data_IF_223747942276
#
_entry.id   IF_223747942276
#
_cell.length_a   1.000
_cell.length_b   1.000
_cell.length_c   1.000
_cell.angle_alpha   90.00
_cell.angle_beta   90.00
_cell.angle_gamma   90.00
#
_symmetry.space_group_name_H-M   'P 1'
#
loop_
_entity.id
_entity.type
_entity.pdbx_description
1 polymer ?
#
# COMPACT_ATOMS: atom_id res chain seq x y z
N UNK A 1 47.64 -168.78 3.53
CA UNK A 1 47.32 -170.09 2.56
C UNK A 1 47.33 -169.89 1.71
N UNK A 2 48.95 -169.95 0.80
CA UNK A 2 49.23 -169.98 -0.74
C UNK A 2 48.51 -170.65 -1.65
N UNK A 3 48.77 -170.35 -3.03
CA UNK A 3 47.58 -171.14 -3.74
C UNK A 3 49.12 -171.80 -4.61
N UNK A 4 48.21 -173.48 -4.77
CA UNK A 4 49.05 -174.39 -5.02
C UNK A 4 48.89 -174.80 -6.59
N UNK A 5 49.56 -174.83 -7.51
CA UNK A 5 49.67 -175.62 -9.12
C UNK A 5 49.41 -176.46 -9.50
N UNK A 6 48.98 -176.96 -10.18
CA UNK A 6 49.47 -178.48 -10.95
C UNK A 6 50.97 -179.21 -10.57
N UNK A 7 50.76 -180.32 -9.68
CA UNK A 7 52.13 -180.95 -9.20
C UNK A 7 52.06 -180.62 -7.34
N UNK A 8 51.00 -180.03 -6.60
CA UNK A 8 50.95 -179.51 -5.31
C UNK A 8 52.19 -179.17 -5.16
N UNK A 9 52.45 -178.18 -5.96
CA UNK A 9 53.63 -177.05 -4.77
C UNK A 9 53.07 -175.27 -5.05
N UNK A 10 53.18 -174.91 -4.11
CA UNK A 10 52.54 -173.10 -4.35
C UNK A 10 53.52 -172.31 -5.46
N UNK A 11 52.33 -171.64 -5.82
CA UNK A 11 52.61 -170.51 -6.46
C UNK A 11 52.82 -169.09 -5.21
N UNK A 12 53.58 -168.27 -6.11
CA UNK A 12 54.64 -167.13 -5.39
C UNK A 12 53.63 -166.04 -5.41
N UNK A 13 53.43 -165.68 -4.04
CA UNK A 13 52.02 -164.50 -3.89
C UNK A 13 52.57 -163.07 -4.67
N UNK A 14 53.45 -163.05 -5.02
CA UNK A 14 53.66 -161.81 -5.75
C UNK A 14 52.76 -161.21 -7.14
N UNK A 15 52.89 -162.58 -7.89
CA UNK A 15 51.91 -162.69 -9.23
C UNK A 15 50.75 -161.87 -8.99
N UNK A 16 49.79 -162.11 -7.35
CA UNK A 16 48.70 -161.67 -7.47
C UNK A 16 48.38 -159.94 -6.82
N UNK A 17 49.37 -159.87 -6.77
CA UNK A 17 49.97 -158.39 -5.59
C UNK A 17 50.25 -157.22 -7.06
N UNK A 18 50.93 -157.84 -8.74
CA UNK A 18 50.78 -157.04 -9.86
C UNK A 18 49.26 -156.90 -10.28
N UNK A 19 48.56 -157.47 -9.99
CA UNK A 19 47.10 -157.26 -10.41
C UNK A 19 46.09 -156.54 -9.32
N UNK A 20 46.35 -156.66 -7.84
CA UNK A 20 45.86 -155.99 -7.27
C UNK A 20 46.04 -154.58 -6.89
N UNK A 21 47.21 -153.95 -7.86
CA UNK A 21 47.47 -152.44 -8.59
C UNK A 21 47.58 -151.58 -6.82
N UNK A 22 48.92 -152.55 -5.70
CA UNK A 22 49.44 -152.08 -4.74
C UNK A 22 48.50 -151.93 -4.08
N UNK A 23 47.04 -152.53 -3.66
CA UNK A 23 46.35 -151.96 -2.66
C UNK A 23 46.47 -152.66 -2.16
N UNK A 24 47.17 -152.72 -0.64
CA UNK A 24 46.93 -153.14 0.81
C UNK A 24 45.83 -153.75 1.64
N UNK A 25 45.77 -154.91 2.29
CA UNK A 25 44.53 -155.25 2.48
C UNK A 25 43.38 -154.06 4.21
N UNK A 26 44.53 -154.05 4.28
CA UNK A 26 44.14 -152.54 5.21
C UNK A 26 43.18 -151.30 4.50
N UNK A 27 43.56 -151.02 3.55
CA UNK A 27 42.91 -149.92 2.41
C UNK A 27 42.18 -150.35 1.76
N UNK A 28 42.19 -151.51 1.14
CA UNK A 28 40.83 -152.59 0.51
C UNK A 28 39.79 -152.51 1.47
N UNK A 29 39.98 -152.97 2.90
CA UNK A 29 38.83 -153.30 3.73
C UNK A 29 38.36 -151.46 4.07
N UNK A 30 39.28 -150.43 4.03
CA UNK A 30 38.83 -149.35 4.31
C UNK A 30 37.59 -148.71 3.17
N UNK A 31 37.81 -148.72 2.32
CA UNK A 31 37.60 -148.45 0.98
C UNK A 31 36.17 -149.30 0.83
N UNK A 32 36.48 -150.30 0.57
CA UNK A 32 35.53 -151.58 -0.19
C UNK A 32 35.11 -152.33 0.53
N UNK A 33 35.25 -152.71 1.67
CA UNK A 33 34.67 -153.60 3.06
C UNK A 33 33.50 -152.81 3.63
N UNK A 34 32.58 -152.91 3.57
CA UNK A 34 31.36 -152.19 4.55
C UNK A 34 31.65 -153.72 5.68
N UNK A 35 32.51 -153.45 6.71
CA UNK A 35 32.14 -154.00 7.95
C UNK A 35 31.20 -152.91 9.33
N UNK A 36 30.43 -153.47 10.19
CA UNK A 36 30.10 -152.81 10.56
C UNK A 36 30.57 -151.76 12.06
N UNK A 37 31.94 -152.78 12.27
CA UNK A 37 32.96 -151.97 13.17
C UNK A 37 33.49 -150.74 12.87
N UNK A 38 34.03 -151.12 11.42
CA UNK A 38 34.65 -149.68 10.39
C UNK A 38 33.75 -148.76 10.22
N UNK A 39 32.18 -148.55 9.88
CA UNK A 39 31.28 -147.50 9.51
C UNK A 39 31.30 -146.87 11.35
N UNK A 40 31.24 -147.95 12.47
CA UNK A 40 31.06 -146.89 13.11
C UNK A 40 31.98 -145.77 13.64
N UNK A 41 33.69 -146.78 14.06
CA UNK A 41 34.93 -145.84 13.58
C UNK A 41 34.84 -144.69 12.79
N UNK A 42 34.30 -144.93 11.80
CA UNK A 42 34.26 -143.83 10.98
C UNK A 42 33.40 -142.43 10.24
N UNK A 43 32.32 -142.77 11.31
CA UNK A 43 30.96 -142.86 12.30
C UNK A 43 31.26 -141.68 13.37
N UNK A 44 32.37 -142.22 14.07
CA UNK A 44 32.90 -141.28 15.44
C UNK A 44 33.46 -140.16 14.95
N UNK A 45 34.60 -140.83 13.64
CA UNK A 45 35.95 -139.47 13.94
C UNK A 45 35.02 -138.38 12.58
N UNK A 46 33.83 -138.45 12.40
CA UNK A 46 33.53 -137.50 11.38
C UNK A 46 31.60 -136.62 12.32
N UNK A 47 31.86 -137.48 13.72
CA UNK A 47 31.24 -136.93 14.77
C UNK A 47 32.12 -135.79 15.54
N UNK A 48 33.18 -136.51 15.68
CA UNK A 48 34.14 -135.84 16.52
C UNK A 48 34.80 -134.55 15.58
N UNK A 49 34.50 -134.55 14.68
CA UNK A 49 35.19 -133.30 13.92
C UNK A 49 33.45 -132.04 13.78
N UNK A 50 32.86 -131.19 15.42
CA UNK A 50 31.97 -131.07 15.25
C UNK A 50 31.92 -129.62 13.78
N UNK A 51 30.90 -129.77 12.67
CA UNK A 51 30.33 -128.91 12.45
C UNK A 51 31.16 -128.44 11.55
N UNK A 52 32.80 -128.20 11.20
CA UNK A 52 32.70 -127.36 10.12
C UNK A 52 33.34 -127.48 9.00
N UNK A 53 34.05 -129.18 8.84
CA UNK A 53 34.60 -129.77 7.76
C UNK A 53 33.05 -130.47 7.11
N UNK A 54 32.01 -130.55 7.99
CA UNK A 54 30.72 -131.24 7.22
C UNK A 54 30.23 -130.03 6.45
N UNK A 55 29.71 -128.88 7.19
CA UNK A 55 29.10 -127.65 6.37
C UNK A 55 30.22 -127.55 5.00
N UNK A 56 31.76 -127.36 5.49
CA UNK A 56 32.47 -127.08 3.75
C UNK A 56 32.41 -128.09 2.98
N UNK A 57 32.08 -129.59 3.24
CA UNK A 57 31.98 -130.22 1.95
C UNK A 57 30.67 -130.80 1.53
N UNK A 58 29.77 -130.27 1.76
CA UNK A 58 28.30 -130.29 1.89
C UNK A 58 28.00 -129.21 1.09
N UNK A 59 28.60 -127.61 1.36
CA UNK A 59 28.25 -126.51 0.49
C UNK A 59 28.86 -126.57 -0.76
N UNK A 60 30.17 -126.74 -0.71
CA UNK A 60 31.06 -126.69 -1.95
C UNK A 60 30.55 -127.67 -2.81
N UNK A 61 29.86 -128.77 -2.42
CA UNK A 61 29.26 -129.65 -3.88
C UNK A 61 27.96 -129.09 -4.16
N UNK A 62 26.79 -129.07 -3.29
CA UNK A 62 25.63 -128.55 -3.86
C UNK A 62 25.30 -126.39 -3.95
N UNK A 63 26.14 -125.78 -4.07
CA UNK A 63 25.52 -124.80 -4.20
C UNK A 63 24.28 -123.87 -2.83
N UNK A 64 24.31 -124.88 -1.72
CA UNK A 64 23.82 -124.33 -0.86
C UNK A 64 23.96 -123.35 -0.02
N UNK A 65 25.45 -122.81 -0.11
CA UNK A 65 25.87 -121.83 0.83
C UNK A 65 25.75 -120.73 0.27
N UNK A 66 25.32 -120.25 -1.09
CA UNK A 66 24.25 -118.91 -1.71
C UNK A 66 23.18 -119.03 -1.36
N UNK A 67 22.31 -119.79 -1.13
CA UNK A 67 21.01 -120.25 -0.84
C UNK A 67 21.10 -119.64 1.23
N UNK A 68 21.96 -120.28 1.90
CA UNK A 68 21.97 -119.54 3.62
C UNK A 68 22.44 -117.57 3.38
N UNK A 69 22.96 -117.63 2.87
CA UNK A 69 23.47 -116.05 2.34
C UNK A 69 22.12 -115.48 2.01
N UNK A 70 21.54 -116.01 1.20
CA UNK A 70 19.91 -114.65 0.69
C UNK A 70 18.97 -115.36 1.60
N UNK A 71 18.94 -116.41 2.36
CA UNK A 71 18.17 -116.82 3.74
C UNK A 71 18.19 -115.64 4.95
N UNK A 72 19.69 -115.29 5.13
CA UNK A 72 20.38 -114.47 5.53
C UNK A 72 19.43 -112.91 5.36
N UNK A 73 20.05 -112.83 4.40
CA UNK A 73 19.67 -111.06 3.65
C UNK A 73 18.04 -111.36 3.54
N UNK A 74 17.17 -112.32 3.03
CA UNK A 74 15.77 -112.13 3.56
C UNK A 74 15.05 -111.89 4.73
N UNK A 75 16.33 -112.98 5.84
CA UNK A 75 15.67 -112.58 7.31
C UNK A 75 15.64 -111.02 7.82
N UNK A 76 17.31 -110.59 7.53
CA UNK A 76 17.40 -109.24 7.55
C UNK A 76 16.43 -108.57 7.29
N UNK A 77 15.90 -108.19 5.91
CA UNK A 77 14.36 -107.32 5.45
C UNK A 77 13.84 -107.97 6.18
N UNK A 78 13.32 -108.95 6.17
CA UNK A 78 12.06 -109.43 7.50
C UNK A 78 12.08 -108.91 8.54
N UNK A 79 12.98 -108.81 9.31
CA UNK A 79 13.16 -108.42 10.73
C UNK A 79 13.45 -106.53 10.41
N UNK A 80 13.78 -106.11 9.24
CA UNK A 80 13.82 -104.64 9.53
C UNK A 80 12.24 -104.18 9.07
N UNK A 81 11.60 -105.02 8.55
CA UNK A 81 10.14 -104.88 8.10
C UNK A 81 9.42 -104.80 9.17
N UNK A 82 9.42 -105.96 10.12
CA UNK A 82 8.88 -106.25 11.34
C UNK A 82 9.27 -107.01 11.98
N UNK A 83 9.68 -106.54 13.67
CA UNK A 83 10.21 -107.98 14.79
C UNK A 83 9.49 -107.68 15.75
N UNK A 84 8.85 -108.35 16.53
CA UNK A 84 7.81 -108.79 17.52
C UNK A 84 8.03 -107.34 18.66
N UNK A 85 9.62 -107.59 18.75
CA UNK A 85 10.22 -106.63 20.01
C UNK A 85 11.51 -105.59 19.97
N UNK A 86 11.35 -104.97 18.42
CA UNK A 86 11.97 -104.06 17.97
C UNK A 86 11.22 -103.10 18.66
N UNK A 87 12.39 -101.91 18.86
CA UNK A 87 12.37 -100.43 19.20
C UNK A 87 11.88 -99.75 17.91
N UNK A 88 12.49 -99.61 17.07
CA UNK A 88 11.75 -99.40 15.46
C UNK A 88 11.98 -100.71 14.56
N UNK A 89 11.23 -100.75 13.63
CA UNK A 89 11.26 -101.16 12.13
C UNK A 89 10.44 -100.36 11.29
N UNK A 90 10.51 -100.39 10.02
CA UNK A 90 9.39 -99.89 9.63
C UNK A 90 7.85 -99.52 9.05
N UNK A 91 7.46 -100.47 9.60
CA UNK A 91 6.04 -100.77 9.68
C UNK A 91 5.25 -99.80 10.97
N UNK A 92 6.54 -99.72 11.95
CA UNK A 92 6.64 -99.37 13.48
C UNK A 92 5.97 -97.95 13.05
N UNK A 93 7.30 -97.37 12.32
CA UNK A 93 7.63 -95.59 11.75
C UNK A 93 6.62 -95.46 10.95
N UNK A 94 6.14 -96.21 10.09
CA UNK A 94 4.93 -95.80 9.48
C UNK A 94 3.33 -95.41 10.14
N UNK A 95 3.24 -96.46 11.23
CA UNK A 95 2.55 -96.59 12.04
C UNK A 95 2.32 -95.17 12.75
N UNK A 96 3.06 -95.06 13.21
CA UNK A 96 3.40 -93.80 14.41
C UNK A 96 3.18 -92.44 13.50
N UNK A 97 3.85 -92.30 12.14
CA UNK A 97 3.38 -90.97 11.14
C UNK A 97 2.07 -90.64 10.84
N UNK A 98 1.50 -92.72 10.30
CA UNK A 98 0.00 -92.33 9.88
C UNK A 98 -1.15 -91.76 11.53
N UNK A 99 -0.46 -92.03 12.68
CA UNK A 99 -1.41 -91.05 13.45
C UNK A 99 -0.75 -90.04 14.06
N UNK A 100 0.01 -89.88 13.45
CA UNK A 100 0.31 -88.23 13.67
C UNK A 100 -0.34 -87.57 12.71
N UNK A 101 -0.53 -87.90 11.22
CA UNK A 101 -0.98 -87.15 9.95
C UNK A 101 -2.84 -87.54 10.24
N UNK A 102 -3.35 -88.56 11.04
CA UNK A 102 -4.38 -88.46 11.45
C UNK A 102 -4.79 -87.28 12.93
N UNK A 103 -3.96 -87.22 13.58
CA UNK A 103 -3.89 -86.54 14.67
C UNK A 103 -4.15 -84.49 14.16
N UNK A 104 -3.02 -84.96 12.75
CA UNK A 104 -2.68 -83.59 12.26
C UNK A 104 -4.24 -83.35 11.67
N UNK A 105 -4.78 -84.12 10.28
CA UNK A 105 -5.97 -84.09 9.71
C UNK A 105 -7.17 -83.69 11.19
N UNK A 106 -7.59 -83.79 12.22
CA UNK A 106 -8.71 -84.08 13.10
C UNK A 106 -8.35 -82.88 13.57
N UNK A 107 -7.22 -81.94 13.87
CA UNK A 107 -7.04 -80.60 14.81
C UNK A 107 -7.35 -79.82 12.92
N UNK A 108 -7.40 -79.98 11.62
CA UNK A 108 -7.68 -79.06 11.00
C UNK A 108 -8.69 -79.45 10.02
N UNK A 109 -9.31 -80.71 10.22
CA UNK A 109 -10.59 -81.05 9.70
C UNK A 109 -11.75 -80.63 10.55
N UNK A 110 -12.24 -79.58 9.50
CA UNK A 110 -13.70 -78.79 10.10
C UNK A 110 -15.18 -79.70 10.05
N UNK A 111 -15.79 -80.42 10.46
CA UNK A 111 -16.54 -81.18 10.16
C UNK A 111 -17.63 -79.95 9.05
N UNK A 112 -17.97 -80.81 8.08
CA UNK A 112 -18.53 -79.47 7.21
C UNK A 112 -19.62 -79.07 7.29
N UNK A 113 -20.94 -79.39 8.78
CA UNK A 113 -21.77 -79.08 9.16
C UNK A 113 -21.31 -78.12 10.14
N UNK A 114 -20.36 -78.17 11.20
CA UNK A 114 -19.49 -76.60 11.83
C UNK A 114 -19.07 -75.70 11.01
N UNK A 115 -18.21 -76.09 9.74
CA UNK A 115 -18.34 -74.89 8.49
C UNK A 115 -19.28 -74.40 8.19
N UNK A 116 -20.69 -74.90 7.44
CA UNK A 116 -21.94 -74.15 7.18
C UNK A 116 -22.05 -73.83 8.21
N UNK A 117 -22.89 -73.93 9.41
CA UNK A 117 -23.31 -72.94 10.79
C UNK A 117 -22.13 -71.68 10.70
N UNK A 118 -20.47 -71.47 10.58
CA UNK A 118 -20.09 -70.32 10.55
C UNK A 118 -19.74 -69.57 9.34
N UNK A 119 -20.74 -70.10 8.08
CA UNK A 119 -20.51 -69.62 6.98
C UNK A 119 -22.36 -68.44 7.21
N UNK A 120 -22.84 -69.59 7.76
CA UNK A 120 -24.41 -68.97 8.10
C UNK A 120 -24.17 -67.86 8.88
N UNK A 121 -23.42 -68.06 9.74
CA UNK A 121 -23.15 -66.87 11.00
C UNK A 121 -22.64 -65.69 10.57
N UNK A 122 -21.38 -66.03 9.54
CA UNK A 122 -21.00 -64.83 8.67
C UNK A 122 -21.79 -63.64 7.80
N UNK A 123 -22.59 -65.05 7.12
CA UNK A 123 -23.29 -64.08 6.51
C UNK A 123 -24.64 -63.14 6.96
N UNK A 124 -25.19 -63.64 8.17
CA UNK A 124 -25.96 -63.51 8.84
C UNK A 124 -25.46 -61.68 9.66
N UNK A 125 -24.10 -62.04 10.25
CA UNK A 125 -23.74 -61.10 10.63
C UNK A 125 -23.44 -59.81 9.67
N UNK A 126 -23.01 -60.44 8.47
CA UNK A 126 -22.51 -59.21 7.36
C UNK A 126 -23.66 -58.63 7.11
N UNK A 127 -24.74 -59.18 6.91
CA UNK A 127 -26.38 -58.49 6.61
C UNK A 127 -26.45 -57.92 7.69
N UNK A 128 -26.58 -57.83 9.01
CA UNK A 128 -26.82 -57.16 10.00
C UNK A 128 -25.96 -55.92 10.50
N UNK A 129 -24.56 -55.80 9.50
CA UNK A 129 -23.36 -54.79 9.64
C UNK A 129 -24.08 -54.09 8.75
N UNK A 130 -24.45 -54.20 7.48
CA UNK A 130 -24.60 -53.52 6.17
C UNK A 130 -25.86 -52.74 6.93
N UNK A 131 -27.03 -53.03 6.62
CA UNK A 131 -27.90 -52.77 7.49
C UNK A 131 -27.86 -51.90 8.48
N UNK A 132 -27.14 -51.88 9.42
CA UNK A 132 -26.80 -50.98 10.38
C UNK A 132 -25.67 -49.92 9.94
N UNK A 133 -24.89 -50.33 8.92
CA UNK A 133 -24.18 -49.12 8.14
C UNK A 133 -24.83 -48.50 7.51
N UNK A 134 -26.19 -48.57 6.24
CA UNK A 134 -27.06 -48.56 6.06
C UNK A 134 -27.78 -47.05 6.75
N UNK A 135 -28.57 -47.57 8.10
CA UNK A 135 -29.02 -46.81 9.02
C UNK A 135 -28.50 -45.54 9.29
N UNK A 136 -27.45 -45.84 9.54
CA UNK A 136 -26.27 -45.06 10.23
C UNK A 136 -26.27 -43.87 9.17
N UNK A 137 -25.62 -44.76 7.79
CA UNK A 137 -25.38 -43.40 6.64
C UNK A 137 -26.90 -42.42 6.39
N UNK A 138 -28.08 -43.25 6.81
CA UNK A 138 -29.20 -42.19 6.18
C UNK A 138 -29.21 -41.53 7.38
N UNK A 139 -29.14 -41.83 8.91
CA UNK A 139 -29.33 -41.16 9.52
C UNK A 139 -28.49 -39.90 10.39
N UNK A 140 -27.13 -40.30 9.98
CA UNK A 140 -26.29 -39.15 9.31
C UNK A 140 -26.09 -38.13 8.30
N UNK A 141 -26.67 -38.38 7.27
CA UNK A 141 -27.50 -37.38 6.43
C UNK A 141 -28.25 -36.60 6.93
N UNK A 142 -29.22 -37.09 7.34
CA UNK A 142 -30.71 -36.56 7.92
C UNK A 142 -30.14 -35.18 9.19
N UNK A 143 -28.73 -35.76 9.96
CA UNK A 143 -28.62 -35.01 11.32
C UNK A 143 -27.67 -33.80 10.63
N UNK A 144 -26.96 -34.37 9.64
CA UNK A 144 -26.05 -33.31 8.71
C UNK A 144 -27.11 -32.16 7.77
N UNK A 145 -27.89 -32.60 7.33
CA UNK A 145 -29.14 -32.32 6.61
C UNK A 145 -29.67 -30.72 7.81
N UNK A 146 -30.23 -31.18 8.92
CA UNK A 146 -31.19 -30.48 10.17
C UNK A 146 -29.97 -29.90 10.60
N UNK A 147 -28.37 -29.85 10.58
CA UNK A 147 -28.22 -28.97 11.32
C UNK A 147 -27.54 -27.83 10.00
N UNK A 148 -27.35 -27.89 9.16
CA UNK A 148 -27.16 -26.89 8.12
C UNK A 148 -29.18 -25.96 8.01
N UNK A 149 -30.16 -26.50 8.26
CA UNK A 149 -30.85 -25.62 8.44
C UNK A 149 -31.09 -24.85 10.11
N UNK A 150 -30.64 -25.56 10.68
CA UNK A 150 -30.76 -24.96 12.20
C UNK A 150 -29.55 -23.83 11.87
N UNK A 151 -28.40 -24.20 11.15
CA UNK A 151 -27.01 -22.83 10.64
C UNK A 151 -28.15 -21.77 9.98
N UNK A 152 -29.00 -22.27 8.99
CA UNK A 152 -29.57 -21.37 8.20
C UNK A 152 -31.14 -20.56 8.66
N UNK A 153 -31.27 -20.59 9.74
CA UNK A 153 -32.15 -20.07 10.33
C UNK A 153 -32.28 -18.85 10.99
N UNK A 154 -31.52 -18.76 11.97
CA UNK A 154 -30.90 -17.45 12.55
C UNK A 154 -30.49 -16.22 11.03
N UNK A 155 -30.23 -17.12 10.04
CA UNK A 155 -29.53 -16.47 8.99
C UNK A 155 -30.81 -15.18 8.29
N UNK A 156 -31.93 -16.39 8.19
CA UNK A 156 -33.20 -16.07 7.51
C UNK A 156 -33.79 -15.17 7.81
N UNK A 157 -33.74 -15.44 9.48
CA UNK A 157 -34.32 -14.59 10.39
C UNK A 157 -34.03 -12.89 10.07
N UNK A 158 -32.24 -12.64 9.89
CA UNK A 158 -31.81 -11.55 9.57
C UNK A 158 -32.13 -10.93 8.67
N UNK A 159 -32.46 -12.02 7.26
CA UNK A 159 -32.90 -11.73 5.84
C UNK A 159 -34.39 -11.15 5.69
N UNK A 160 -35.17 -11.66 6.69
CA UNK A 160 -36.47 -11.31 7.09
C UNK A 160 -36.24 -9.80 7.82
N UNK A 161 -35.91 -9.28 8.33
CA UNK A 161 -35.85 -8.31 9.72
C UNK A 161 -35.69 -7.40 8.21
N UNK A 162 -34.36 -7.57 7.98
CA UNK A 162 -33.72 -6.78 7.07
C UNK A 162 -34.53 -5.91 5.48
N UNK A 163 -35.02 -6.86 5.39
CA UNK A 163 -36.10 -6.69 4.11
C UNK A 163 -37.68 -6.27 4.70
N UNK A 164 -37.92 -6.52 5.85
CA UNK A 164 -39.29 -5.80 6.53
C UNK A 164 -38.54 -4.32 6.90
N UNK A 165 -37.47 -4.02 7.55
CA UNK A 165 -36.85 -2.91 7.77
C UNK A 165 -36.70 -1.94 6.11
N UNK A 166 -36.58 -2.81 4.73
CA UNK A 166 -36.46 -2.17 4.00
C UNK A 166 -37.69 -1.92 2.88
N UNK A 167 -38.22 -2.95 3.03
CA UNK A 167 -40.12 -2.85 3.27
C UNK A 167 -40.84 -0.84 3.77
N UNK A 168 -39.91 -0.83 4.79
CA UNK A 168 -40.51 0.51 5.69
C UNK A 168 -40.27 1.84 4.79
N UNK A 169 -38.98 1.40 4.14
CA UNK A 169 -38.23 2.93 2.83
C UNK A 169 -38.38 2.37 1.48
N UNK A 170 -39.66 1.58 1.31
CA UNK A 170 -39.49 1.13 0.17
C UNK A 170 -39.66 2.40 -1.01
N UNK A 171 -40.34 3.43 -0.54
CA UNK A 171 -41.11 4.51 -1.23
C UNK A 171 -40.00 5.74 -1.40
N UNK A 172 -39.21 5.57 -0.57
CA UNK A 172 -38.22 6.68 -0.75
C UNK A 172 -37.40 6.32 -2.33
N UNK A 173 -37.32 7.81 -2.15
CA UNK A 173 -36.05 7.79 -3.32
C UNK A 173 -35.01 7.37 -3.84
N UNK A 174 -34.31 6.76 -4.75
CA UNK A 174 -32.82 6.39 -4.10
C UNK A 174 -32.40 7.70 -4.40
N UNK A 175 -31.18 7.27 -3.15
CA UNK A 175 -30.48 9.24 -3.08
C UNK A 175 -29.61 9.15 -4.46
N UNK A 176 -29.23 10.61 -5.06
CA UNK A 176 -28.32 10.86 -5.85
C UNK A 176 -27.07 10.29 -5.72
N UNK A 177 -25.98 10.03 -6.48
CA UNK A 177 -24.87 9.23 -6.30
C UNK A 177 -24.10 10.38 -5.86
N UNK A 178 -24.54 11.88 -6.14
CA UNK A 178 -23.34 12.95 -5.53
C UNK A 178 -23.30 12.65 -4.17
N UNK A 179 -24.62 12.67 -3.59
CA UNK A 179 -24.42 12.35 -2.13
C UNK A 179 -23.79 12.10 -1.42
N UNK A 180 -23.24 11.07 -1.68
CA UNK A 180 -22.10 10.30 -1.39
C UNK A 180 -20.59 11.08 -0.80
N UNK A 181 -20.44 12.01 -1.93
CA UNK A 181 -19.32 12.82 -1.45
C UNK A 181 -19.98 14.33 -1.08
N UNK A 182 -21.30 14.54 -1.04
CA UNK A 182 -21.38 16.23 -0.70
C UNK A 182 -22.18 15.98 0.38
N UNK A 183 -22.96 15.09 0.97
CA UNK A 183 -22.99 14.90 1.91
C UNK A 183 -21.94 15.04 3.36
N UNK A 184 -21.21 14.34 3.40
CA UNK A 184 -19.81 15.13 4.14
C UNK A 184 -19.52 16.05 4.31
N UNK A 185 -19.24 16.68 3.41
CA UNK A 185 -18.49 17.95 3.04
C UNK A 185 -19.87 18.82 3.70
N UNK A 186 -20.94 19.06 3.57
CA UNK A 186 -21.97 19.74 4.10
C UNK A 186 -22.49 19.50 5.52
N UNK A 187 -21.90 18.25 5.96
CA UNK A 187 -22.57 18.06 7.66
C UNK A 187 -20.91 18.61 8.25
N UNK A 188 -20.20 18.20 7.17
CA UNK A 188 -18.67 19.27 8.18
C UNK A 188 -18.86 20.94 7.49
N UNK A 189 -19.68 21.81 6.96
CA UNK A 189 -19.71 23.15 6.89
C UNK A 189 -20.53 23.51 7.87
N UNK A 190 -21.78 22.84 8.39
CA UNK A 190 -22.43 22.79 9.01
C UNK A 190 -22.37 22.49 10.48
N UNK A 191 -21.20 21.66 10.42
CA UNK A 191 -20.88 21.91 12.00
C UNK A 191 -19.83 23.52 12.27
N UNK A 192 -18.91 23.53 11.27
CA UNK A 192 -18.13 24.97 11.21
C UNK A 192 -19.18 26.00 11.50
N UNK A 193 -19.93 25.78 10.57
CA UNK A 193 -21.21 26.84 11.03
C UNK A 193 -21.90 27.25 12.31
N UNK A 194 -21.94 26.09 12.60
CA UNK A 194 -22.52 25.86 13.89
C UNK A 194 -21.76 26.39 15.00
N UNK A 195 -20.55 26.29 15.07
CA UNK A 195 -19.55 26.81 16.00
C UNK A 195 -19.18 28.01 15.67
N UNK A 196 -19.15 28.37 14.30
CA UNK A 196 -18.84 30.25 14.17
C UNK A 196 -19.86 30.49 14.37
N UNK A 197 -21.48 30.08 14.92
CA UNK A 197 -22.63 30.95 15.29
C UNK A 197 -22.12 31.32 16.48
N UNK A 198 -21.79 30.15 17.57
CA UNK A 198 -22.18 30.10 18.72
C UNK A 198 -20.81 31.13 19.30
N UNK A 199 -19.56 31.33 18.67
CA UNK A 199 -18.54 32.31 18.90
C UNK A 199 -18.66 33.62 18.47
N UNK A 200 -19.41 34.03 17.38
CA UNK A 200 -20.35 35.30 17.12
C UNK A 200 -20.89 35.62 18.50
N UNK A 201 -21.87 34.47 19.23
CA UNK A 201 -22.96 34.73 19.88
C UNK A 201 -22.12 35.36 21.07
N UNK A 202 -21.19 34.66 21.48
CA UNK A 202 -20.13 34.84 22.47
C UNK A 202 -19.95 36.11 22.64
N UNK A 203 -19.11 36.22 21.32
CA UNK A 203 -18.29 37.79 21.00
C UNK A 203 -19.22 38.91 21.19
N UNK A 204 -20.76 38.81 20.70
CA UNK A 204 -21.78 40.42 21.01
C UNK A 204 -22.11 40.01 22.21
N UNK A 205 -22.66 39.27 23.56
CA UNK A 205 -22.46 39.25 24.25
C UNK A 205 -21.59 39.83 25.28
N UNK A 206 -20.17 39.55 25.04
CA UNK A 206 -19.32 39.77 25.65
C UNK A 206 -19.09 41.59 25.63
N UNK A 207 -19.59 42.32 24.50
CA UNK A 207 -19.43 43.35 23.55
C UNK A 207 -20.60 43.93 24.62
N UNK A 208 -21.80 43.43 24.45
CA UNK A 208 -22.88 44.17 25.22
C UNK A 208 -23.28 44.15 26.27
N UNK A 209 -22.42 43.30 27.10
CA UNK A 209 -22.10 43.69 29.03
C UNK A 209 -20.89 44.03 28.76
N UNK A 210 -19.56 44.77 27.96
CA UNK A 210 -18.57 46.06 27.98
C UNK A 210 -19.15 47.65 27.37
N UNK A 211 -20.62 47.51 26.76
CA UNK A 211 -21.33 48.85 26.31
C UNK A 211 -22.22 48.93 27.31
N UNK A 212 -22.30 48.13 28.12
CA UNK A 212 -23.72 48.01 29.51
C UNK A 212 -22.81 48.39 31.22
N UNK A 213 -21.44 47.94 31.03
CA UNK A 213 -20.85 48.32 31.84
C UNK A 213 -20.24 50.24 31.92
N UNK A 214 -20.37 50.92 30.32
CA UNK A 214 -19.84 52.10 30.09
C UNK A 214 -20.47 53.19 31.34
N UNK A 215 -20.34 53.64 32.44
CA UNK A 215 -21.05 54.71 32.64
C UNK A 215 -20.59 55.93 32.21
N UNK A 216 -21.48 56.47 31.53
CA UNK A 216 -21.31 57.82 31.34
C UNK A 216 -21.55 58.87 32.45
N UNK A 217 -20.66 59.32 32.79
CA UNK A 217 -20.13 60.83 33.23
C UNK A 217 -20.84 62.09 32.51
N UNK A 218 -22.13 62.15 32.47
CA UNK A 218 -22.29 63.38 32.04
C UNK A 218 -22.08 65.01 32.40
N UNK A 219 -20.82 65.45 33.77
CA UNK A 219 -20.39 66.11 34.24
C UNK A 219 -19.55 66.27 33.21
N UNK A 220 -18.04 64.99 33.52
CA UNK A 220 -16.99 65.24 32.89
C UNK A 220 -17.13 65.28 31.40
N UNK A 221 -18.67 65.04 30.54
CA UNK A 221 -18.75 64.96 29.60
C UNK A 221 -18.91 66.36 28.87
N UNK A 222 -19.95 67.60 29.52
CA UNK A 222 -20.10 68.51 29.51
C UNK A 222 -18.57 69.47 29.95
N UNK A 223 -17.95 69.25 30.91
CA UNK A 223 -16.93 69.73 31.00
C UNK A 223 -15.90 69.37 30.11
N UNK A 224 -15.44 68.18 29.45
CA UNK A 224 -14.61 68.41 28.24
C UNK A 224 -14.80 69.75 27.28
N UNK A 225 -16.33 70.19 26.36
CA UNK A 225 -16.28 70.54 25.57
C UNK A 225 -15.75 72.07 25.85
N UNK A 226 -16.18 72.03 27.34
CA UNK A 226 -15.49 73.86 27.99
C UNK A 226 -13.97 73.93 28.26
N UNK A 227 -13.63 72.24 28.39
CA UNK A 227 -11.59 72.10 28.70
C UNK A 227 -11.25 72.51 27.01
N UNK A 228 -12.14 72.34 25.86
CA UNK A 228 -11.60 72.46 24.41
C UNK A 228 -11.48 73.83 24.13
N UNK A 229 -12.50 74.43 24.55
CA UNK A 229 -12.71 76.09 24.45
C UNK A 229 -11.80 76.99 25.17
N UNK A 230 -11.40 76.37 26.08
CA UNK A 230 -10.25 77.10 27.34
C UNK A 230 -8.67 77.15 26.71
N UNK A 231 -8.45 75.68 25.92
CA UNK A 231 -7.55 75.76 25.12
C UNK A 231 -7.09 76.61 23.99
N UNK A 232 -8.31 76.73 23.70
CA UNK A 232 -8.29 78.01 22.59
C UNK A 232 -8.50 79.43 23.39
N UNK A 233 -8.96 79.53 24.03
CA UNK A 233 -8.91 81.18 24.79
C UNK A 233 -7.20 80.73 25.37
N UNK A 234 -6.63 79.95 26.26
CA UNK A 234 -5.61 79.83 26.51
C UNK A 234 -4.57 80.55 25.36
N UNK A 235 -4.63 79.75 23.87
CA UNK A 235 -3.45 80.28 22.92
C UNK A 235 -3.65 81.66 22.60
N UNK A 236 -5.23 82.11 22.65
CA UNK A 236 -5.19 83.46 22.32
C UNK A 236 -4.61 84.88 23.28
N UNK A 237 -4.97 83.70 24.69
CA UNK A 237 -4.12 84.81 25.64
C UNK A 237 -3.12 84.79 25.77
N UNK A 238 -2.58 83.35 25.35
CA UNK A 238 -0.69 83.43 25.07
C UNK A 238 0.21 84.27 23.92
N UNK A 239 -0.58 84.34 22.97
CA UNK A 239 -0.44 85.41 21.99
C UNK A 239 -0.53 86.55 21.92
N UNK A 240 -1.34 86.91 22.64
CA UNK A 240 -1.96 88.52 22.87
C UNK A 240 -0.82 89.07 24.05
N UNK A 241 -0.58 87.98 25.20
CA UNK A 241 0.41 88.28 26.03
C UNK A 241 1.85 88.77 25.43
N UNK A 242 2.20 88.17 24.80
CA UNK A 242 3.23 88.26 23.90
C UNK A 242 3.56 89.30 22.80
N UNK A 243 2.40 89.77 21.95
CA UNK A 243 2.28 90.51 21.22
C UNK A 243 1.98 92.07 21.72
N UNK A 244 0.92 92.13 23.10
CA UNK A 244 1.03 93.75 23.95
C UNK A 244 1.75 94.40 24.00
N UNK A 245 3.24 94.19 24.55
CA UNK A 245 4.70 94.68 24.41
C UNK A 245 4.96 95.83 23.38
N UNK A 246 5.04 94.79 22.08
CA UNK A 246 5.57 94.98 20.70
C UNK A 246 4.77 96.04 20.22
N UNK A 247 2.72 95.90 20.30
CA UNK A 247 2.23 96.81 20.17
C UNK A 247 1.97 98.27 20.87
N UNK A 248 1.83 98.20 22.37
CA UNK A 248 2.66 99.52 23.15
C UNK A 248 3.74 99.50 22.25
N UNK A 249 5.03 99.56 22.17
CA UNK A 249 5.97 100.27 21.68
C UNK A 249 5.68 100.70 19.82
N UNK A 250 4.82 99.85 19.20
CA UNK A 250 4.45 100.81 18.23
C UNK A 250 3.62 102.07 18.00
N UNK A 251 2.40 102.02 19.49
CA UNK A 251 1.74 103.10 19.87
C UNK A 251 2.36 104.31 19.95
N UNK A 252 3.53 104.08 21.13
CA UNK A 252 4.62 104.84 21.25
C UNK A 252 5.55 105.40 20.06
N UNK A 253 5.91 104.76 19.29
CA UNK A 253 6.65 105.24 18.40
C UNK A 253 5.52 105.90 17.12
N UNK A 254 4.60 105.84 17.02
CA UNK A 254 3.60 106.42 15.82
C UNK A 254 2.77 107.52 17.30
N UNK A 255 2.99 107.65 18.32
CA UNK A 255 2.57 109.18 18.94
C UNK A 255 3.55 109.95 18.79
N UNK A 256 4.89 109.13 18.96
CA UNK A 256 6.31 110.18 18.63
C UNK A 256 5.95 110.71 17.60
N UNK A 257 5.79 109.88 16.42
CA UNK A 257 5.76 110.71 14.85
C UNK A 257 4.86 111.68 14.60
N UNK A 258 3.41 110.72 15.25
CA UNK A 258 2.39 112.46 15.54
C UNK A 258 3.05 113.43 16.20
N UNK A 259 3.87 113.18 17.21
CA UNK A 259 4.20 114.71 18.13
C UNK A 259 5.61 115.24 17.22
N UNK A 260 6.44 114.61 16.47
CA UNK A 260 6.88 115.42 15.40
C UNK A 260 6.27 115.90 14.55
N UNK A 261 5.09 115.73 13.56
CA UNK A 261 4.56 116.29 12.59
C UNK A 261 3.52 117.50 13.43
N UNK A 262 3.49 117.39 14.74
CA UNK A 262 2.36 118.60 15.01
C UNK A 262 3.46 119.56 15.59
N UNK A 263 4.54 119.54 15.42
CA UNK A 263 5.92 120.41 15.65
C UNK A 263 6.00 120.96 14.56
N UNK A 264 6.73 120.36 13.72
CA UNK A 264 6.47 120.91 12.16
C UNK A 264 5.59 121.03 11.30
N UNK A 265 4.39 121.30 11.99
CA UNK A 265 3.06 122.61 11.75
C UNK A 265 2.99 123.37 13.05
N UNK A 266 3.85 123.53 13.68
CA UNK A 266 3.88 124.87 15.25
C UNK A 266 2.92 124.63 16.01
N UNK A 267 2.04 123.53 15.89
CA UNK A 267 1.15 123.00 17.18
C UNK A 267 1.56 122.64 18.14
N UNK A 268 2.59 122.49 18.46
CA UNK A 268 3.03 121.23 19.81
C UNK A 268 2.03 120.59 20.75
N UNK A 269 1.56 121.46 21.32
CA UNK A 269 0.25 121.05 22.23
C UNK A 269 -0.99 120.32 21.80
N UNK A 270 -1.41 120.68 20.87
CA UNK A 270 -2.80 120.15 19.78
C UNK A 270 -2.74 118.51 20.90
N UNK A 271 -3.74 118.95 21.69
CA UNK A 271 -4.47 117.30 22.27
C UNK A 271 -5.59 116.40 21.97
N UNK A 272 -6.04 117.37 20.67
CA UNK A 272 -6.57 116.14 19.49
C UNK A 272 -5.81 116.90 17.95
N UNK A 273 -5.17 115.92 17.68
CA UNK A 273 -4.48 116.09 16.25
C UNK A 273 -5.38 115.55 14.86
N UNK A 274 -6.18 114.83 15.19
CA UNK A 274 -7.65 114.31 14.25
C UNK A 274 -8.38 115.82 13.93
N UNK A 275 -8.33 117.23 14.48
CA UNK A 275 -8.88 118.05 14.64
C UNK A 275 -8.59 118.88 13.21
N UNK A 276 -6.94 118.72 13.19
CA UNK A 276 -6.08 119.36 11.77
C UNK A 276 -5.98 119.19 10.69
N UNK A 277 -6.53 117.40 10.66
CA UNK A 277 -6.86 116.91 9.72
C UNK A 277 -7.61 117.86 8.48
N UNK A 278 -7.19 117.84 7.09
CA UNK A 278 -8.06 118.73 6.40
C UNK A 278 -9.32 117.78 5.91
N UNK A 279 -10.57 118.02 5.95
CA UNK A 279 -11.74 117.24 5.65
C UNK A 279 -11.77 116.90 3.98
N UNK A 280 -11.93 115.49 3.76
CA UNK A 280 -11.61 114.96 2.51
C UNK A 280 -12.22 115.71 1.46
N UNK A 281 -13.29 116.77 1.55
CA UNK A 281 -13.40 117.48 0.12
C UNK A 281 -12.39 118.46 0.21
N UNK A 282 -11.97 118.96 0.48
CA UNK A 282 -10.73 119.78 1.36
C UNK A 282 -9.19 119.52 0.51
N UNK A 283 -8.92 118.10 1.33
CA UNK A 283 -7.85 117.31 0.61
C UNK A 283 -8.52 116.79 -0.88
N UNK A 284 -9.26 116.59 -1.21
CA UNK A 284 -9.58 116.30 -2.84
C UNK A 284 -9.66 117.69 -3.42
N UNK A 285 -10.30 118.75 -2.84
CA UNK A 285 -10.11 119.84 -4.13
C UNK A 285 -8.28 120.28 -3.74
N UNK A 286 -7.84 119.90 -2.61
CA UNK A 286 -6.19 120.66 -2.96
C UNK A 286 -5.67 119.57 -4.10
N UNK A 287 -5.87 118.56 -4.04
CA UNK A 287 -5.56 117.32 -4.51
C UNK A 287 -5.89 117.62 -6.35
N UNK A 288 -6.89 117.83 -6.67
CA UNK A 288 -7.30 118.57 -8.14
C UNK A 288 -6.66 119.44 -8.24
N UNK A 289 -6.21 120.52 -7.49
CA UNK A 289 -5.87 121.38 -8.00
C UNK A 289 -4.16 121.41 -8.13
N UNK A 290 -3.75 120.86 -6.92
CA UNK A 290 -2.66 119.81 -7.69
C UNK A 290 -1.84 119.47 -8.86
N UNK A 291 -2.95 118.22 -8.80
CA UNK A 291 -3.10 117.78 -10.36
C UNK A 291 -3.33 118.62 -11.32
N UNK A 292 -4.76 119.59 -11.39
CA UNK A 292 -4.86 120.33 -12.19
C UNK A 292 -3.67 121.43 -12.48
N UNK A 293 -3.23 122.17 -11.77
CA UNK A 293 -1.40 122.91 -12.03
C UNK A 293 -1.08 122.29 -12.97
N UNK A 294 -0.16 120.52 -12.41
CA UNK A 294 0.64 120.13 -13.08
C UNK A 294 0.20 119.32 -13.92
N UNK A 295 -1.08 119.54 -14.38
CA UNK A 295 -1.35 119.32 -16.17
C UNK A 295 -1.35 121.11 -17.08
N UNK A 296 -1.84 121.76 -16.27
CA UNK A 296 -1.61 122.88 -17.22
C UNK A 296 -0.26 123.52 -17.35
N UNK A 297 1.03 122.98 -16.51
CA UNK A 297 2.63 123.57 -16.54
C UNK A 297 2.32 122.57 -17.92
N UNK A 298 2.49 121.46 -18.00
CA UNK A 298 2.50 120.02 -19.06
C UNK A 298 2.09 120.68 -20.13
N UNK A 299 0.87 121.62 -20.12
CA UNK A 299 0.30 121.98 -21.54
C UNK A 299 0.78 122.68 -22.08
N UNK A 300 1.36 124.16 -21.01
CA UNK A 300 1.96 125.33 -21.05
C UNK A 300 3.04 124.87 -21.66
N UNK A 301 4.02 123.74 -21.24
CA UNK A 301 5.11 123.61 -21.60
C UNK A 301 5.20 122.64 -23.25
N UNK A 302 4.50 122.22 -23.34
CA UNK A 302 4.02 121.83 -24.49
C UNK A 302 3.32 122.93 -25.96
N UNK A 303 2.65 123.37 -25.51
CA UNK A 303 2.32 124.91 -26.52
C UNK A 303 3.67 125.81 -26.67
N UNK A 304 4.58 125.60 -25.78
CA UNK A 304 5.33 126.24 -25.92
C UNK A 304 6.53 125.90 -27.28
N UNK A 305 6.80 124.68 -27.22
CA UNK A 305 6.93 123.82 -28.01
C UNK A 305 6.33 123.69 -29.70
N UNK A 306 5.21 123.91 -29.28
CA UNK A 306 4.68 123.79 -30.93
C UNK A 306 4.67 124.87 -31.46
N UNK A 307 4.82 125.96 -30.84
CA UNK A 307 5.19 127.67 -31.52
C UNK A 307 6.47 127.49 -31.96
N UNK A 308 7.05 126.88 -31.40
CA UNK A 308 8.94 127.22 -31.47
C UNK A 308 9.22 126.17 -32.84
N UNK A 309 8.27 124.87 -32.86
CA UNK A 309 8.37 124.07 -34.00
C UNK A 309 7.17 124.64 -35.49
N UNK A 310 6.20 125.66 -35.05
CA UNK A 310 5.32 126.05 -36.11
C UNK A 310 6.30 127.40 -37.05
N UNK A 311 7.12 128.42 -35.69
CA UNK A 311 7.93 129.22 -35.81
C UNK A 311 9.15 128.98 -37.11
N UNK A 312 9.61 127.75 -36.74
CA UNK A 312 10.53 127.14 -37.78
C UNK A 312 10.48 126.54 -38.80
N UNK A 313 9.31 125.93 -38.76
CA UNK A 313 8.30 125.69 -40.26
C UNK A 313 8.31 126.61 -41.26
N UNK A 314 7.65 127.73 -40.46
CA UNK A 314 7.55 129.33 -41.09
C UNK A 314 8.67 129.74 -41.61
N UNK A 315 9.69 129.45 -41.01
CA UNK A 315 10.74 130.20 -41.63
C UNK A 315 11.53 129.01 -42.30
N UNK A 316 11.67 128.08 -42.44
CA UNK A 316 11.74 127.21 -43.43
C UNK A 316 11.29 127.57 -45.01
N UNK A 317 9.54 127.33 -44.39
CA UNK A 317 8.71 127.34 -46.24
C UNK A 317 9.31 129.02 -46.29
N UNK A 318 9.57 129.95 -45.68
CA UNK A 318 9.88 130.87 -46.36
C UNK A 318 11.04 131.22 -46.97
N UNK A 319 11.90 130.04 -46.75
CA UNK A 319 13.61 130.38 -47.17
C UNK A 319 13.10 129.04 -48.67
N UNK A 320 12.48 128.14 -48.41
CA UNK A 320 11.68 127.25 -49.98
C UNK A 320 10.94 128.26 -50.95
N UNK A 321 10.37 129.02 -50.16
CA UNK A 321 9.60 130.35 -51.38
C UNK A 321 10.32 131.01 -51.89
N UNK A 322 11.65 131.63 -51.12
CA UNK A 322 12.76 132.30 -51.59
C UNK A 322 13.39 131.61 -52.79
N UNK A 323 13.58 130.02 -52.74
CA UNK A 323 14.21 129.32 -53.68
C UNK A 323 13.79 128.84 -54.86
N UNK A 324 12.64 128.78 -54.95
CA UNK A 324 11.49 128.17 -56.23
C UNK A 324 11.53 129.52 -57.26
N UNK A 325 11.24 131.12 -56.39
CA UNK A 325 10.82 132.12 -57.28
C UNK A 325 12.13 132.82 -58.31
N UNK A 326 13.34 132.12 -57.55
CA UNK A 326 14.18 132.32 -58.27
C UNK A 326 14.45 131.37 -59.84
N UNK A 327 13.98 130.80 -60.19
CA UNK A 327 13.93 129.35 -61.29
C UNK A 327 13.27 129.39 -61.78
N UNK A 328 11.98 130.29 -62.27
CA UNK A 328 11.33 130.30 -63.55
C UNK A 328 10.55 131.84 -63.95
N UNK A 329 11.73 131.98 -64.65
CA UNK A 329 11.00 133.53 -65.74
C UNK A 329 11.32 133.58 -66.88
N UNK A 330 11.43 132.24 -67.59
CA UNK A 330 11.28 132.06 -68.73
C UNK A 330 10.00 133.26 -69.77
N UNK A 331 10.79 134.63 -69.82
CA UNK A 331 10.00 135.48 -70.30
C UNK A 331 9.02 135.26 -71.34
N UNK A 332 8.85 134.05 -72.23
CA UNK A 332 8.30 133.82 -73.34
C UNK A 332 6.74 133.75 -73.15
N UNK A 333 6.52 133.03 -72.08
CA UNK A 333 4.84 132.59 -71.83
C UNK A 333 4.39 133.47 -70.95
N UNK A 334 5.07 134.63 -70.46
CA UNK A 334 4.24 135.91 -69.30
C UNK A 334 3.48 136.88 -70.84
N UNK A 335 4.30 137.21 -71.75
CA UNK A 335 4.04 137.78 -73.29
C UNK A 335 3.15 137.19 -74.07
N UNK A 336 2.88 135.98 -73.80
CA UNK A 336 2.06 135.54 -75.14
C UNK A 336 0.56 135.61 -74.08
N UNK A 337 0.48 135.51 -72.82
CA UNK A 337 -1.01 136.16 -72.04
C UNK A 337 -1.66 137.64 -71.78
N UNK A 338 -0.57 138.26 -72.19
CA UNK A 338 -0.73 139.50 -72.01
C UNK A 338 -1.04 139.94 -73.49
N UNK A 339 -1.16 139.32 -74.51
CA UNK A 339 -1.73 139.47 -75.88
C UNK A 339 -3.00 139.29 -75.81
N UNK A 340 -3.21 138.01 -74.84
CA UNK A 340 -4.90 137.29 -75.26
C UNK A 340 -5.74 138.26 -74.19
N UNK A 341 -5.22 138.88 -73.25
CA UNK A 341 -5.91 139.84 -72.31
C UNK A 341 -6.24 141.24 -72.70
N UNK A 342 -4.61 141.82 -73.91
CA UNK A 342 -5.61 143.11 -74.73
C UNK A 342 -6.63 142.79 -75.93
N UNK A 343 -6.38 141.53 -76.40
CA UNK A 343 -7.41 140.96 -77.55
C UNK A 343 -8.97 140.85 -76.83
N UNK A 344 -8.88 140.56 -75.36
CA UNK A 344 -10.21 140.62 -74.68
C UNK A 344 -10.75 141.97 -74.15
N UNK A 345 -9.76 142.94 -74.47
CA UNK A 345 -10.55 144.19 -73.73
C UNK A 345 -10.53 145.37 -74.54
N UNK A 346 -10.72 145.01 -75.66
CA UNK A 346 -11.25 145.96 -76.75
C UNK A 346 -12.64 145.52 -76.88
N UNK A 347 -13.21 144.06 -76.75
CA UNK A 347 -14.55 143.54 -76.92
C UNK A 347 -15.63 144.31 -75.55
N UNK A 348 -15.33 144.77 -74.82
CA UNK A 348 -15.71 145.64 -73.78
C UNK A 348 -16.43 146.85 -73.66
N UNK A 349 -15.66 147.87 -75.20
CA UNK A 349 -16.75 148.93 -75.46
C UNK A 349 -17.58 148.59 -76.57
N UNK A 350 -18.65 147.98 -76.37
CA UNK A 350 -20.00 147.99 -77.03
C UNK A 350 -20.82 148.18 -76.01
#
# INVERSE_FOLDING_TARGET
>A
NSLLGPGDQPIGEHLMLGELGGVERDVYCAMFSLDDDTLEEGGESILASKGDLGQLLFSASTGLAALSQTLVELRSQADGLFKLRARSSEIGDLKSRLADLKERKEQIDTLATRYRQMVETRERSLAHYDEAMADRTQTQLRLDEIKNLLTALPRLAELRDSRDRLAEVQDVPEAPPSWGNELPAIHQEDIELAVKRETAKASIAELEKGLNAIVLDEIALTLGQRMDAIGELHARYVTAERDLPDRRLQLMEVDREIANNLRLLDHPQEDEPSSLMLGSRISGSIRDLVERRSGIDATLQNAKREAEEANRRLIELRSKLSSEAAASTNSTAIAALARELSALRENDHA
#
